data_IF_107805660580
#
_entry.id   IF_107805660580
#
_cell.length_a   1.000
_cell.length_b   1.000
_cell.length_c   1.000
_cell.angle_alpha   90.00
_cell.angle_beta   90.00
_cell.angle_gamma   90.00
#
_symmetry.space_group_name_H-M   'P 1'
#
loop_
_entity.id
_entity.type
_entity.pdbx_description
1 polymer ?
#
# COMPACT_ATOMS: atom_id res chain seq x y z
N UNK A 1 12.49 9.94 14.95
CA UNK A 1 11.33 10.18 14.64
C UNK A 1 11.04 11.68 14.38
N UNK A 2 10.62 12.09 13.34
CA UNK A 2 10.14 14.15 13.53
C UNK A 2 9.39 13.90 13.93
N UNK A 3 9.65 14.76 15.24
CA UNK A 3 8.80 15.32 16.63
C UNK A 3 7.98 16.28 15.52
N UNK A 4 6.49 16.09 15.34
CA UNK A 4 5.06 16.40 14.63
C UNK A 4 3.97 16.27 16.17
N UNK A 5 3.46 17.71 16.42
CA UNK A 5 2.49 18.00 17.39
C UNK A 5 1.15 17.74 16.54
N UNK A 6 0.47 16.55 16.86
CA UNK A 6 -0.22 16.43 16.38
C UNK A 6 -1.79 16.98 16.31
N UNK A 7 -1.78 17.43 18.03
CA UNK A 7 -2.64 17.62 18.94
C UNK A 7 -2.52 19.68 18.01
N UNK A 8 -1.62 20.79 17.85
CA UNK A 8 -1.54 21.61 17.49
C UNK A 8 -1.93 21.45 15.94
N UNK A 9 -1.35 19.96 15.17
CA UNK A 9 -2.07 20.36 13.50
C UNK A 9 -3.22 19.57 13.39
N UNK A 10 -4.18 19.41 14.12
CA UNK A 10 -5.78 19.24 14.48
C UNK A 10 -6.47 20.36 14.52
N UNK A 11 -5.54 21.58 15.57
CA UNK A 11 -6.55 22.56 15.12
C UNK A 11 -6.42 23.41 14.12
N UNK A 12 -5.19 23.36 13.97
CA UNK A 12 -4.47 24.16 12.74
C UNK A 12 -5.24 23.47 10.88
N UNK A 13 -6.24 22.82 11.20
CA UNK A 13 -7.02 21.86 10.26
C UNK A 13 -5.56 20.45 9.20
N UNK A 14 -4.66 20.26 9.76
CA UNK A 14 -3.69 19.79 8.81
C UNK A 14 -2.89 20.15 7.79
N UNK A 15 -2.73 21.90 7.65
CA UNK A 15 -2.41 23.11 6.69
C UNK A 15 -0.72 22.44 6.15
N UNK A 16 0.23 21.91 7.38
CA UNK A 16 1.51 21.60 6.90
C UNK A 16 1.43 19.81 6.97
N UNK A 17 0.27 18.85 6.61
CA UNK A 17 0.11 17.86 7.37
C UNK A 17 -0.39 17.30 5.89
N UNK A 18 -1.00 17.83 5.23
CA UNK A 18 -1.76 17.87 3.99
C UNK A 18 -0.87 17.00 3.10
N UNK A 19 -1.88 15.40 2.90
CA UNK A 19 -1.40 14.62 2.41
C UNK A 19 -1.12 14.81 0.80
N UNK A 20 -1.88 15.85 0.05
CA UNK A 20 -2.61 16.55 -1.44
C UNK A 20 -0.76 17.01 -1.60
N UNK A 21 -0.44 18.29 -0.63
CA UNK A 21 0.77 18.90 -0.73
C UNK A 21 2.37 18.03 -1.03
N UNK A 22 2.36 16.45 -0.63
CA UNK A 22 2.98 16.30 -0.27
C UNK A 22 2.89 15.78 -2.36
N UNK A 23 2.07 15.63 -2.95
CA UNK A 23 2.60 15.33 -4.24
C UNK A 23 3.33 15.92 -5.04
N UNK A 24 3.77 17.10 -5.11
CA UNK A 24 4.72 17.81 -5.37
C UNK A 24 5.99 17.52 -6.10
N UNK A 25 6.32 16.10 -6.01
CA UNK A 25 8.12 15.84 -5.18
C UNK A 25 7.40 14.68 -6.51
N UNK A 26 8.87 14.30 -7.56
CA UNK A 26 9.34 13.61 -8.11
C UNK A 26 9.32 11.97 -7.54
N UNK A 27 9.66 12.15 -6.19
CA UNK A 27 10.12 10.64 -5.56
C UNK A 27 9.66 10.58 -4.55
N UNK A 28 9.25 9.60 -4.07
CA UNK A 28 8.61 9.45 -3.02
C UNK A 28 9.08 8.42 -2.05
N UNK A 29 9.79 8.71 -0.99
CA UNK A 29 10.10 7.20 -0.07
C UNK A 29 8.84 6.62 0.40
N UNK A 30 8.79 5.39 0.47
CA UNK A 30 8.08 4.24 1.81
C UNK A 30 9.08 3.56 2.61
N UNK A 31 8.81 3.51 3.93
CA UNK A 31 9.69 2.98 4.68
C UNK A 31 9.08 2.72 5.91
N UNK A 32 8.88 1.64 6.39
CA UNK A 32 8.07 0.94 7.62
C UNK A 32 8.54 1.54 8.50
N UNK A 33 7.39 1.57 9.85
CA UNK A 33 7.70 2.08 11.10
C UNK A 33 8.26 1.28 12.01
N UNK A 34 7.00 0.86 13.01
CA UNK A 34 7.08 0.13 13.74
C UNK A 34 5.98 -1.44 13.15
N UNK A 35 5.21 -1.39 12.37
CA UNK A 35 4.89 -2.17 11.37
C UNK A 35 4.82 -1.65 9.99
N UNK A 36 4.04 -1.92 9.18
CA UNK A 36 3.85 -1.08 8.03
C UNK A 36 3.11 -0.05 8.53
N UNK A 37 3.65 0.98 7.21
CA UNK A 37 2.76 2.26 7.17
C UNK A 37 1.73 2.35 6.30
N UNK A 38 0.18 2.85 7.34
CA UNK A 38 -0.39 3.62 6.37
C UNK A 38 -0.39 4.40 5.49
N UNK A 39 0.62 4.89 5.32
CA UNK A 39 1.25 5.96 4.14
C UNK A 39 1.17 5.52 2.83
N UNK A 40 1.80 4.02 3.11
CA UNK A 40 2.07 3.78 1.72
C UNK A 40 0.93 3.62 0.35
N UNK A 41 -0.35 3.58 0.75
CA UNK A 41 -1.16 3.86 -0.70
C UNK A 41 -1.44 5.33 -0.85
N UNK A 42 -1.17 6.38 0.07
CA UNK A 42 -1.04 7.78 -0.15
C UNK A 42 0.25 8.21 -0.98
N UNK A 43 1.40 7.63 -0.59
CA UNK A 43 2.33 7.84 -1.25
C UNK A 43 2.28 7.46 -2.54
N UNK A 44 1.77 6.27 -2.75
CA UNK A 44 1.88 5.55 -4.32
C UNK A 44 0.74 6.62 -4.90
N UNK A 45 -0.05 7.68 -4.68
CA UNK A 45 -1.18 7.50 -5.47
C UNK A 45 -0.49 9.12 -6.56
N UNK A 46 0.56 9.50 -5.63
CA UNK A 46 0.81 10.44 -6.20
C UNK A 46 1.85 10.72 -7.71
N UNK A 47 1.18 9.81 -8.00
CA UNK A 47 2.26 10.15 -9.68
C UNK A 47 3.64 9.47 -9.66
N UNK A 48 4.08 9.88 -8.43
CA UNK A 48 5.82 9.71 -8.02
C UNK A 48 6.11 8.36 -8.36
N UNK A 49 7.58 8.52 -8.62
CA UNK A 49 8.36 7.17 -8.71
C UNK A 49 8.63 6.73 -7.21
N UNK A 50 7.91 5.36 -6.91
CA UNK A 50 7.98 5.03 -4.97
C UNK A 50 9.53 4.61 -4.72
N UNK A 51 10.10 4.83 -4.24
CA UNK A 51 11.37 4.72 -3.88
C UNK A 51 10.98 3.36 -2.40
N UNK A 52 10.65 2.61 -2.49
CA UNK A 52 9.86 1.28 -1.92
C UNK A 52 10.91 0.71 -0.70
N UNK A 53 11.43 0.66 0.34
CA UNK A 53 12.36 0.28 1.12
C UNK A 53 11.89 -1.51 1.24
N UNK A 54 12.41 -2.22 1.14
CA UNK A 54 12.29 -3.74 0.92
C UNK A 54 11.85 -3.41 2.50
N UNK A 55 10.42 -4.23 2.16
CA UNK A 55 9.44 -4.35 3.45
C UNK A 55 9.54 -5.44 4.54
N UNK A 56 9.65 -5.58 5.65
CA UNK A 56 9.20 -6.52 6.49
C UNK A 56 7.47 -7.21 6.62
N UNK A 57 6.84 -6.20 6.54
CA UNK A 57 5.57 -6.30 6.66
C UNK A 57 4.70 -6.48 5.84
N UNK A 58 3.37 -6.93 5.66
CA UNK A 58 3.15 -6.80 4.16
C UNK A 58 1.01 -6.89 4.67
N UNK A 59 0.64 -5.54 4.07
CA UNK A 59 -0.53 -5.67 3.68
C UNK A 59 -1.34 -6.48 2.69
N UNK A 60 -2.37 -6.47 2.67
CA UNK A 60 -3.31 -7.05 1.86
C UNK A 60 -3.16 -7.35 0.21
N UNK A 61 -2.59 -5.67 -0.55
CA UNK A 61 -2.30 -5.38 -1.54
C UNK A 61 -0.91 -5.68 -1.98
N UNK A 62 -0.20 -5.62 -1.20
CA UNK A 62 1.51 -5.58 -1.36
C UNK A 62 1.84 -7.08 -2.25
N UNK A 63 1.17 -8.34 -2.04
CA UNK A 63 1.44 -8.63 -2.81
C UNK A 63 0.95 -8.55 -4.16
N UNK A 64 0.14 -8.15 -4.68
CA UNK A 64 -0.10 -7.82 -6.10
C UNK A 64 0.95 -6.86 -7.11
N UNK A 65 2.05 -5.84 -6.48
CA UNK A 65 2.52 -4.85 -6.35
C UNK A 65 4.32 -5.52 -7.22
N UNK A 66 4.92 -5.34 -8.23
CA UNK A 66 5.78 -5.91 -8.78
C UNK A 66 6.81 -4.94 -8.81
N UNK A 67 8.21 -5.19 -8.60
CA UNK A 67 9.24 -4.24 -8.38
C UNK A 67 10.08 -3.64 -10.11
N UNK A 68 9.56 -2.25 -10.45
CA UNK A 68 10.22 -1.70 -12.15
C UNK A 68 9.26 -1.47 -12.64
N UNK A 69 7.70 -1.77 -11.83
CA UNK A 69 6.35 -1.74 -12.69
C UNK A 69 5.53 -0.74 -12.01
N UNK A 70 5.17 -1.22 -10.52
CA UNK A 70 4.82 -0.42 -9.27
C UNK A 70 5.68 0.19 -8.82
N UNK A 71 6.56 0.34 -8.49
CA UNK A 71 7.93 0.81 -7.92
C UNK A 71 9.02 0.67 -7.85
N UNK A 72 10.26 1.67 -7.26
CA UNK A 72 11.14 1.11 -7.37
C UNK A 72 12.08 0.89 -6.10
N UNK A 73 12.64 -0.56 -5.77
CA UNK A 73 13.21 -1.18 -4.99
C UNK A 73 14.05 -0.43 -4.05
N UNK A 74 14.26 -0.89 -2.73
CA UNK A 74 15.55 0.09 -2.09
C UNK A 74 16.02 -1.08 -0.95
N UNK A 75 17.46 -1.14 -1.20
CA UNK A 75 17.95 -2.18 0.07
C UNK A 75 17.59 -1.74 1.46
N UNK A 76 17.48 -2.81 2.21
CA UNK A 76 17.09 -2.28 3.43
C UNK A 76 18.71 -1.90 4.50
N UNK A 77 19.57 -2.31 3.61
CA UNK A 77 20.93 -3.01 4.38
C UNK A 77 21.61 -1.79 4.34
N UNK A 78 21.30 -1.38 2.91
CA UNK A 78 22.07 0.15 1.96
C UNK A 78 21.60 1.44 2.04
N UNK A 79 20.34 1.52 2.82
CA UNK A 79 19.45 2.60 1.95
C UNK A 79 19.71 4.02 1.24
N UNK A 80 20.17 4.31 2.42
CA UNK A 80 20.97 5.89 1.95
C UNK A 80 22.14 5.49 0.61
N UNK A 81 22.99 4.78 0.28
CA UNK A 81 23.32 4.42 -0.85
C UNK A 81 22.26 4.03 -2.24
N UNK A 82 21.65 3.39 -2.16
CA UNK A 82 20.49 2.50 -2.52
C UNK A 82 19.49 4.15 -3.15
N UNK A 83 19.06 4.94 -1.92
CA UNK A 83 18.48 6.38 -2.77
C UNK A 83 18.82 7.07 -3.65
N UNK A 84 20.24 7.30 -3.30
CA UNK A 84 21.14 7.85 -3.96
C UNK A 84 21.63 7.32 -5.32
N UNK A 85 21.81 6.17 -5.97
CA UNK A 85 21.50 5.25 -7.08
C UNK A 85 19.92 5.86 -7.91
N UNK A 86 18.99 5.37 -6.95
CA UNK A 86 17.47 5.45 -7.26
C UNK A 86 17.34 6.84 -7.69
N UNK A 87 17.87 7.96 -7.37
CA UNK A 87 17.62 9.31 -7.68
C UNK A 87 18.24 9.80 -8.69
N UNK A 88 19.70 9.06 -8.95
CA UNK A 88 20.65 9.67 -10.17
C UNK A 88 20.20 8.74 -10.94
N UNK A 89 19.46 7.75 -11.28
CA UNK A 89 18.36 6.49 -12.33
C UNK A 89 17.79 7.54 -12.67
N UNK A 90 17.04 7.94 -11.59
CA UNK A 90 15.50 8.68 -12.28
C UNK A 90 15.79 9.89 -12.75
N UNK A 91 16.75 10.55 -12.64
CA UNK A 91 16.99 11.57 -13.01
C UNK A 91 18.02 11.71 -14.68
N UNK A 92 18.19 10.30 -14.99
CA UNK A 92 18.68 10.19 -15.94
C UNK A 92 18.05 9.70 -16.93
N UNK A 93 16.85 8.21 -16.24
CA UNK A 93 15.69 8.08 -17.33
C UNK A 93 14.52 8.94 -17.07
N UNK A 94 13.72 10.05 -17.15
CA UNK A 94 13.11 10.89 -16.70
C UNK A 94 11.54 10.35 -17.14
N UNK A 95 11.24 9.83 -18.57
CA UNK A 95 10.65 9.03 -18.66
C UNK A 95 10.06 7.51 -17.97
N UNK A 96 11.06 6.98 -18.05
CA UNK A 96 10.72 5.82 -17.27
C UNK A 96 10.59 5.84 -15.75
N UNK A 97 10.77 6.64 -14.76
CA UNK A 97 10.33 6.77 -13.59
C UNK A 97 9.18 7.48 -13.62
N UNK A 98 8.84 8.31 -14.58
CA UNK A 98 7.55 9.13 -15.20
C UNK A 98 6.46 7.22 -15.19
N UNK A 99 6.78 6.67 -15.73
CA UNK A 99 6.05 5.60 -16.00
C UNK A 99 5.76 4.71 -15.07
N UNK A 100 7.02 4.19 -14.12
CA UNK A 100 6.86 3.48 -12.78
C UNK A 100 5.63 4.00 -11.94
N UNK A 101 5.97 5.77 -11.89
CA UNK A 101 5.10 6.35 -10.68
C UNK A 101 3.25 6.44 -10.91
N UNK A 102 3.19 6.06 -12.34
CA UNK A 102 2.28 6.68 -13.28
C UNK A 102 1.19 5.21 -12.77
N UNK A 103 2.09 4.20 -13.33
CA UNK A 103 1.47 2.85 -13.25
C UNK A 103 1.09 2.08 -11.40
N UNK A 104 2.02 2.45 -10.64
CA UNK A 104 1.92 2.35 -9.44
C UNK A 104 0.93 3.19 -8.85
N UNK A 105 0.39 4.64 -8.80
CA UNK A 105 -0.55 5.05 -8.66
C UNK A 105 -2.15 4.33 -9.31
N UNK A 106 -1.97 3.90 -10.52
CA UNK A 106 -3.05 3.69 -11.26
C UNK A 106 -3.15 2.07 -10.70
N UNK A 107 -2.25 1.30 -10.47
CA UNK A 107 -2.83 0.17 -9.49
C UNK A 107 -3.27 0.45 -8.39
N UNK A 108 -3.00 1.62 -7.43
CA UNK A 108 -3.74 1.87 -6.37
C UNK A 108 -5.23 2.45 -6.27
N UNK A 109 -5.45 3.17 -7.39
CA UNK A 109 -6.39 3.40 -7.59
C UNK A 109 -7.71 2.31 -8.25
N UNK A 110 -7.26 1.69 -9.32
CA UNK A 110 -8.05 0.78 -10.03
C UNK A 110 -8.08 -0.81 -8.93
N UNK A 111 -6.82 -1.49 -8.52
CA UNK A 111 -7.20 -2.59 -7.71
C UNK A 111 -6.94 -2.19 -6.03
N UNK A 112 -6.80 -0.99 -5.81
CA UNK A 112 -7.29 -1.16 -4.42
C UNK A 112 -8.19 0.34 -4.13
N UNK A 113 -9.40 0.15 -4.93
CA UNK A 113 -10.56 0.68 -4.69
C UNK A 113 -11.60 0.02 -3.77
N UNK A 114 -12.46 0.92 -3.10
CA UNK A 114 -13.34 0.31 -1.87
C UNK A 114 -14.06 -0.92 -2.57
N UNK A 115 -14.16 -1.17 -3.62
CA UNK A 115 -15.42 -1.96 -3.87
C UNK A 115 -14.16 -3.46 -3.98
N UNK A 116 -13.17 -3.59 -4.16
CA UNK A 116 -12.00 -4.14 -4.31
C UNK A 116 -12.06 -4.55 -2.26
N UNK A 117 -11.62 -3.61 -1.46
CA UNK A 117 -11.50 -3.84 -0.53
C UNK A 117 -12.33 -4.31 0.56
N UNK A 118 -14.01 -4.37 0.02
CA UNK A 118 -14.57 -5.10 0.50
C UNK A 118 -14.81 -6.20 0.08
N UNK A 119 -14.85 -6.35 -1.16
CA UNK A 119 -14.87 -7.83 -1.88
C UNK A 119 -13.76 -8.75 -1.24
N UNK A 120 -12.43 -8.11 -0.78
CA UNK A 120 -11.63 -8.88 0.11
C UNK A 120 -12.14 -9.24 1.18
N UNK A 121 -12.33 -8.34 1.91
CA UNK A 121 -12.79 -8.77 3.18
C UNK A 121 -14.09 -9.70 3.38
N UNK A 122 -15.02 -9.37 2.48
CA UNK A 122 -16.16 -10.57 2.46
C UNK A 122 -15.42 -11.93 1.97
N UNK A 123 -14.82 -12.11 1.31
CA UNK A 123 -13.93 -13.31 0.79
C UNK A 123 -13.27 -13.83 1.80
N UNK A 124 -12.19 -12.74 2.44
CA UNK A 124 -11.23 -13.45 3.92
C UNK A 124 -12.57 -13.95 4.73
N UNK A 125 -13.31 -13.38 5.35
CA UNK A 125 -14.47 -13.86 6.08
C UNK A 125 -15.01 -15.06 5.65
N UNK A 126 -15.46 -15.29 4.57
CA UNK A 126 -16.67 -16.43 3.95
C UNK A 126 -15.58 -17.45 3.77
N UNK A 127 -14.04 -17.66 3.69
CA UNK A 127 -13.20 -18.72 3.13
C UNK A 127 -12.71 -19.15 4.74
N UNK A 128 -12.50 -18.35 5.99
CA UNK A 128 -12.27 -18.54 7.20
C UNK A 128 -13.32 -18.89 7.72
N UNK A 129 -14.58 -18.70 7.82
CA UNK A 129 -15.52 -19.73 8.34
C UNK A 129 -16.01 -20.99 7.88
N UNK A 130 -15.39 -21.21 7.10
CA UNK A 130 -15.24 -22.61 6.05
C UNK A 130 -14.66 -23.71 7.17
N UNK A 131 -13.55 -22.81 7.63
CA UNK A 131 -12.19 -23.72 8.37
C UNK A 131 -12.80 -23.70 9.92
N UNK A 132 -13.56 -23.16 10.49
CA UNK A 132 -14.50 -23.57 11.33
C UNK A 132 -14.92 -24.66 11.77
N UNK A 133 -14.52 -25.60 13.38
CA UNK A 133 -14.89 -27.31 13.26
C UNK A 133 -15.73 -27.12 14.03
N UNK A 134 -16.41 -25.87 14.86
CA UNK A 134 -17.68 -25.37 15.69
C UNK A 134 -18.36 -25.57 15.20
N UNK A 135 -20.01 -24.89 15.79
CA UNK A 135 -21.11 -24.26 15.51
C UNK A 135 -20.45 -22.67 16.25
N UNK A 136 -20.75 -21.47 15.77
CA UNK A 136 -20.64 -20.63 16.94
C UNK A 136 -21.90 -20.38 17.62
N UNK A 137 -21.63 -19.67 18.92
CA UNK A 137 -22.67 -19.04 19.77
C UNK A 137 -22.35 -17.49 19.92
N UNK A 138 -23.53 -17.07 20.26
CA UNK A 138 -23.40 -15.89 20.83
C UNK A 138 -23.28 -15.70 22.14
N UNK A 139 -21.75 -15.16 22.44
CA UNK A 139 -21.25 -14.77 23.89
C UNK A 139 -22.65 -14.31 24.76
N UNK A 140 -22.80 -14.53 26.37
CA UNK A 140 -24.14 -13.76 27.07
C UNK A 140 -23.38 -11.97 26.97
N UNK A 141 -22.52 -12.02 27.43
CA UNK A 141 -22.05 -10.30 27.43
C UNK A 141 -21.77 -9.60 26.21
N UNK A 142 -22.00 -10.30 24.98
CA UNK A 142 -21.76 -9.78 23.72
C UNK A 142 -22.46 -8.47 23.67
N UNK A 143 -22.17 -7.37 22.96
CA UNK A 143 -23.56 -6.01 22.53
C UNK A 143 -23.26 -6.54 21.42
N UNK A 144 -24.75 -6.39 20.56
CA UNK A 144 -24.84 -6.09 19.12
C UNK A 144 -24.54 -4.91 19.11
N UNK A 145 -23.47 -4.83 17.57
CA UNK A 145 -23.49 -3.39 16.85
C UNK A 145 -24.51 -3.34 15.75
N UNK A 146 -25.14 -2.52 15.81
CA UNK A 146 -26.07 -1.70 14.72
C UNK A 146 -25.58 -0.53 14.44
N UNK A 147 -26.37 -0.15 13.19
CA UNK A 147 -26.19 0.81 12.52
C UNK A 147 -26.25 2.53 13.71
N UNK A 148 -27.46 2.13 14.73
CA UNK A 148 -27.95 3.81 15.46
C UNK A 148 -26.78 3.37 16.58
N UNK A 149 -26.36 2.59 17.18
CA UNK A 149 -25.39 2.60 18.44
C UNK A 149 -23.97 2.52 17.60
N UNK A 150 -23.56 2.58 16.70
CA UNK A 150 -21.98 2.96 15.67
C UNK A 150 -22.41 3.95 15.20
N UNK A 151 -23.21 4.56 14.57
CA UNK A 151 -23.76 6.25 14.35
C UNK A 151 -23.61 6.85 15.03
N UNK A 152 -25.02 7.00 15.59
CA UNK A 152 -25.61 8.23 16.18
C UNK A 152 -24.93 8.84 17.54
N UNK A 153 -23.60 8.14 18.06
CA UNK A 153 -22.61 8.79 18.90
C UNK A 153 -21.39 9.44 18.39
N UNK A 154 -21.52 8.98 16.81
CA UNK A 154 -20.22 9.94 16.17
C UNK A 154 -20.46 11.56 16.04
N UNK A 155 -19.60 12.22 16.38
CA UNK A 155 -19.55 13.61 16.20
C UNK A 155 -18.22 14.04 15.18
N UNK A 156 -18.61 15.33 14.54
CA UNK A 156 -17.51 16.13 13.73
C UNK A 156 -17.74 15.46 12.10
N UNK A 157 -16.74 15.14 11.69
CA UNK A 157 -16.43 14.41 10.20
C UNK A 157 -16.83 13.12 10.57
N UNK A 158 -16.26 12.20 12.09
CA UNK A 158 -17.19 10.86 12.22
C UNK A 158 -18.78 10.86 11.57
N UNK A 159 -19.41 11.67 11.90
CA UNK A 159 -20.46 11.42 11.70
C UNK A 159 -20.82 11.58 10.11
N UNK A 160 -20.50 12.83 9.52
CA UNK A 160 -20.38 12.71 7.73
C UNK A 160 -19.62 10.92 6.90
N UNK A 161 -18.42 10.46 7.84
CA UNK A 161 -17.84 9.54 7.16
C UNK A 161 -18.83 8.14 7.89
N UNK A 162 -19.18 7.98 8.32
CA UNK A 162 -20.35 7.28 8.58
C UNK A 162 -21.69 7.01 8.33
N UNK A 163 -22.05 8.06 7.72
CA UNK A 163 -23.75 8.31 6.96
C UNK A 163 -22.81 8.03 5.27
N UNK A 164 -21.97 8.53 4.79
CA UNK A 164 -21.57 8.33 3.57
C UNK A 164 -20.59 7.09 2.95
N UNK A 165 -20.33 5.96 4.42
CA UNK A 165 -20.36 4.24 4.04
C UNK A 165 -21.17 4.05 4.18
N UNK A 166 -22.71 4.39 4.72
CA UNK A 166 -24.01 3.65 4.63
C UNK A 166 -24.30 3.13 3.90
N UNK A 167 -24.53 1.41 3.63
CA UNK A 167 -25.18 0.48 2.86
C UNK A 167 -26.61 0.58 2.83
N UNK A 168 -27.47 1.11 2.50
CA UNK A 168 -28.96 1.09 2.25
C UNK A 168 -29.64 -0.32 2.40
N UNK A 169 -29.37 -0.59 1.03
CA UNK A 169 -29.73 -2.21 0.40
C UNK A 169 -28.69 -3.23 0.50
N UNK A 170 -28.62 -4.77 0.61
CA UNK A 170 -28.06 -4.95 -0.05
C UNK A 170 -27.98 -5.28 -1.26
N UNK A 171 -26.51 -6.07 -2.39
CA UNK A 171 -26.44 -5.64 -3.43
C UNK A 171 -27.43 -7.01 -4.29
N UNK A 172 -27.90 -6.38 -4.87
CA UNK A 172 -28.51 -7.29 -6.22
C UNK A 172 -27.35 -7.73 -7.13
N UNK A 173 -27.01 -7.55 -7.09
CA UNK A 173 -25.69 -8.35 -7.63
C UNK A 173 -24.99 -9.35 -6.78
N UNK A 174 -24.74 -10.79 -7.40
CA UNK A 174 -24.31 -11.78 -6.81
C UNK A 174 -22.71 -10.72 -6.35
N UNK A 175 -22.00 -11.86 -5.06
CA UNK A 175 -20.15 -11.42 -5.07
C UNK A 175 -19.71 -11.71 -6.12
N UNK A 176 -18.80 -11.15 -6.41
CA UNK A 176 -17.54 -11.44 -7.29
C UNK A 176 -16.94 -12.71 -6.86
N UNK A 177 -16.74 -13.76 -7.90
CA UNK A 177 -16.07 -15.02 -8.07
C UNK A 177 -14.78 -14.52 -8.02
N UNK A 178 -14.16 -15.68 -6.61
CA UNK A 178 -12.73 -15.55 -6.48
C UNK A 178 -11.57 -16.25 -7.35
N UNK A 179 -11.08 -15.44 -8.07
CA UNK A 179 -10.19 -16.31 -9.05
C UNK A 179 -9.29 -17.65 -8.50
N UNK A 180 -9.79 -18.64 -9.10
CA UNK A 180 -8.94 -19.94 -8.00
C UNK A 180 -7.95 -19.49 -7.60
N UNK A 181 -6.89 -20.25 -6.76
CA UNK A 181 -5.82 -19.65 -5.90
C UNK A 181 -4.65 -20.18 -6.79
N UNK A 182 -3.42 -19.52 -7.16
CA UNK A 182 -1.96 -20.08 -8.30
C UNK A 182 -1.99 -21.57 -7.62
N UNK A 183 -1.77 -22.46 -8.86
CA UNK A 183 -1.05 -23.13 -8.30
C UNK A 183 0.40 -22.92 -8.25
N UNK A 184 1.40 -24.28 -8.13
CA UNK A 184 2.47 -23.90 -7.04
C UNK A 184 3.81 -23.62 -8.16
N UNK A 185 3.01 -24.08 -9.67
CA UNK A 185 3.99 -23.18 -10.21
C UNK A 185 3.89 -21.59 -10.69
N UNK A 186 2.50 -21.68 -11.21
CA UNK A 186 2.20 -20.00 -11.59
C UNK A 186 2.84 -19.29 -10.44
N UNK A 187 2.80 -19.30 -8.95
CA UNK A 187 3.50 -18.62 -7.62
C UNK A 187 4.72 -18.82 -7.50
N UNK A 188 5.20 -19.87 -8.31
CA UNK A 188 6.50 -19.52 -7.85
C UNK A 188 6.76 -18.69 -9.33
N UNK A 189 7.31 -18.65 -10.24
CA UNK A 189 6.89 -17.85 -11.59
C UNK A 189 6.71 -16.53 -10.86
N UNK A 190 5.66 -15.89 -10.30
CA UNK A 190 5.14 -14.88 -9.73
C UNK A 190 6.46 -14.33 -9.01
N UNK A 191 7.12 -15.40 -7.56
CA UNK A 191 7.91 -14.77 -6.68
C UNK A 191 9.06 -14.77 -7.41
N UNK A 192 9.89 -15.75 -8.30
CA UNK A 192 11.43 -15.76 -9.20
C UNK A 192 11.00 -14.17 -9.83
N UNK A 193 10.05 -13.78 -10.37
CA UNK A 193 9.97 -12.50 -11.30
C UNK A 193 10.32 -11.40 -10.21
N UNK A 194 9.70 -11.63 -9.40
CA UNK A 194 9.74 -10.39 -8.30
C UNK A 194 11.23 -10.19 -7.93
N UNK A 195 11.70 -11.28 -7.88
CA UNK A 195 13.23 -11.15 -6.79
C UNK A 195 13.84 -11.15 -8.04
N UNK A 196 13.69 -11.49 -9.50
CA UNK A 196 14.81 -11.46 -10.56
C UNK A 196 15.00 -9.45 -10.76
N UNK A 197 13.86 -8.78 -10.62
CA UNK A 197 14.04 -7.83 -10.59
C UNK A 197 14.23 -7.02 -9.82
N UNK A 198 14.46 -7.01 -8.75
CA UNK A 198 15.10 -6.44 -7.39
C UNK A 198 16.61 -6.82 -7.26
N UNK A 199 16.93 -8.07 -8.31
CA UNK A 199 17.93 -8.41 -8.21
C UNK A 199 19.01 -7.56 -9.20
N UNK A 200 18.16 -7.26 -10.46
CA UNK A 200 18.49 -6.90 -11.83
C UNK A 200 18.50 -4.99 -11.10
N UNK A 201 18.11 -4.15 -10.32
CA UNK A 201 18.45 -3.22 -9.73
C UNK A 201 19.48 -3.28 -8.76
N UNK A 202 19.87 -4.31 -7.88
CA UNK A 202 20.99 -4.06 -7.14
C UNK A 202 22.09 -4.27 -7.96
N UNK A 203 22.10 -5.34 -8.61
CA UNK A 203 23.28 -5.57 -9.89
C UNK A 203 23.61 -4.19 -10.63
N UNK A 204 22.52 -3.56 -10.56
CA UNK A 204 22.98 -1.94 -11.31
C UNK A 204 23.77 -0.91 -10.41
N UNK A 205 22.80 -0.80 -9.51
CA UNK A 205 23.47 -0.19 -8.20
C UNK A 205 24.86 -0.58 -7.68
N UNK A 206 25.15 -2.05 -7.88
CA UNK A 206 26.44 -2.24 -7.14
C UNK A 206 27.68 -1.99 -8.42
N UNK A 207 27.45 -2.05 -9.55
CA UNK A 207 28.13 -1.44 -10.92
C UNK A 207 28.07 0.04 -10.99
N UNK A 208 27.40 0.73 -10.67
CA UNK A 208 27.45 2.13 -10.29
C UNK A 208 28.51 2.68 -9.54
N UNK A 209 28.68 1.95 -8.52
CA UNK A 209 28.99 2.60 -7.26
C UNK A 209 30.87 1.74 -7.70
N UNK A 210 30.51 0.53 -8.08
CA UNK A 210 31.91 0.14 -8.46
C UNK A 210 32.60 0.97 -9.69
N UNK A 211 31.78 1.81 -10.37
CA UNK A 211 32.74 2.59 -11.48
C UNK A 211 32.98 3.79 -11.35
N UNK A 212 32.05 4.77 -10.03
CA UNK A 212 32.01 5.92 -9.35
C UNK A 212 33.75 5.47 -8.73
N UNK A 213 33.84 4.67 -7.84
CA UNK A 213 35.32 4.52 -7.29
C UNK A 213 36.59 4.09 -8.17
N UNK A 214 36.34 3.87 -9.37
CA UNK A 214 37.47 3.14 -10.13
C UNK A 214 37.43 4.12 -11.52
N UNK A 215 36.71 4.94 -11.01
CA UNK A 215 36.96 6.29 -11.99
C UNK A 215 38.53 7.29 -11.80
N UNK A 216 39.22 7.38 -12.59
CA UNK A 216 40.89 7.58 -12.61
C UNK A 216 40.75 9.00 -12.01
#
# INVERSE_FOLDING_TARGET
MVNKDWDKESKEGFKNSNLENQCTHRYKIYIEGWAWSVSEKYIMACDSMTLYVKPRFYDFYIRGMMPLQHYWPIRDDSKCTSLKFAVHWGNTHVDKAREIGEVGSRFIREEVNMKYVYDYMFHLLNEYAKLLKFKPEIPLDAEEITPDNMGCPATERWRDFMAESMVMSPSEALPCEMLLPYDRLALKEVLERKANLTRQVELWEDQYFHDLTNKP
#
